data_IF_754488057505
#
_entry.id   IF_754488057505
#
_cell.length_a   1.000
_cell.length_b   1.000
_cell.length_c   1.000
_cell.angle_alpha   90.00
_cell.angle_beta   90.00
_cell.angle_gamma   90.00
#
_symmetry.space_group_name_H-M   'P 1'
#
loop_
_entity.id
_entity.type
_entity.pdbx_description
1 polymer ?
#
# COMPACT_ATOMS: atom_id res chain seq x y z
N UNK A 1 -0.63 19.10 -11.86
CA UNK A 1 -0.53 17.84 -11.20
C UNK A 1 0.52 18.01 -10.04
N UNK A 2 -0.14 17.83 -8.77
CA UNK A 2 0.82 17.46 -7.35
C UNK A 2 1.67 16.81 -7.27
N UNK A 3 2.65 16.60 -7.22
CA UNK A 3 3.97 15.35 -7.49
C UNK A 3 3.41 14.69 -5.67
N UNK A 4 3.15 13.36 -5.72
CA UNK A 4 2.90 12.49 -4.48
C UNK A 4 3.86 12.26 -3.54
N UNK A 5 3.11 12.03 -2.53
CA UNK A 5 3.71 12.22 -1.27
C UNK A 5 3.17 11.15 0.03
N UNK A 6 3.96 10.64 0.51
CA UNK A 6 3.85 9.68 1.73
C UNK A 6 4.45 10.09 2.94
N UNK A 7 3.48 10.46 3.97
CA UNK A 7 4.05 11.00 5.36
C UNK A 7 3.91 9.60 6.22
N UNK A 8 4.42 9.39 6.87
CA UNK A 8 4.01 7.92 8.29
C UNK A 8 5.21 8.21 9.46
N UNK A 9 4.31 7.87 10.56
CA UNK A 9 4.75 8.18 11.57
C UNK A 9 4.15 7.82 12.63
N UNK A 10 4.70 7.69 13.90
CA UNK A 10 3.90 7.66 15.13
C UNK A 10 3.57 8.66 16.27
N UNK A 11 2.44 8.33 16.59
CA UNK A 11 2.04 9.48 17.61
C UNK A 11 1.53 8.87 18.96
N UNK A 12 2.44 8.94 20.00
CA UNK A 12 1.95 7.76 20.56
C UNK A 12 2.23 6.57 20.56
N UNK A 13 1.05 5.56 20.50
CA UNK A 13 1.03 4.35 19.86
C UNK A 13 0.03 4.31 18.95
N UNK A 14 -0.20 5.35 18.30
CA UNK A 14 -1.22 5.05 17.23
C UNK A 14 -0.32 5.18 15.66
N UNK A 15 0.16 4.53 14.94
CA UNK A 15 0.42 4.48 13.45
C UNK A 15 -0.06 5.33 12.56
N UNK A 16 0.86 6.38 12.07
CA UNK A 16 0.08 7.25 11.24
C UNK A 16 0.41 6.61 9.83
N UNK A 17 -0.55 7.13 8.63
CA UNK A 17 0.38 7.11 7.42
C UNK A 17 -0.85 7.68 6.80
N UNK A 18 0.00 8.72 5.95
CA UNK A 18 -0.68 9.53 4.85
C UNK A 18 -0.30 9.85 3.78
N UNK A 19 -1.56 9.65 2.78
CA UNK A 19 -0.95 9.92 1.39
C UNK A 19 -1.41 10.93 0.79
N UNK A 20 -0.87 12.06 -0.53
CA UNK A 20 -1.25 13.15 -0.88
C UNK A 20 -0.71 13.42 -2.37
N UNK A 21 -1.55 13.57 -3.22
CA UNK A 21 -1.19 13.69 -4.33
C UNK A 21 -1.05 12.84 -5.17
N UNK A 22 -0.66 12.74 -6.13
CA UNK A 22 -0.70 11.71 -7.26
C UNK A 22 0.34 10.31 -6.45
N UNK A 23 -0.08 9.62 -5.82
CA UNK A 23 0.38 8.48 -4.90
C UNK A 23 0.61 7.18 -6.42
N UNK A 24 2.06 7.52 -6.42
CA UNK A 24 2.27 6.33 -7.67
C UNK A 24 3.86 5.29 -6.77
N UNK A 25 4.15 4.10 -7.98
CA UNK A 25 5.23 3.34 -7.93
C UNK A 25 6.57 3.39 -6.88
N UNK A 26 6.78 4.64 -6.54
CA UNK A 26 8.17 4.91 -5.97
C UNK A 26 8.57 4.30 -4.58
N UNK A 27 7.39 4.28 -4.00
CA UNK A 27 7.19 4.51 -2.26
C UNK A 27 7.03 2.87 -1.81
N UNK A 28 7.21 1.90 -2.78
CA UNK A 28 6.35 0.37 -2.39
C UNK A 28 6.85 -0.26 -1.67
N UNK A 29 8.11 -0.57 -1.79
CA UNK A 29 9.24 -1.16 -0.99
C UNK A 29 9.68 -0.81 0.24
N UNK A 30 9.64 0.50 0.30
CA UNK A 30 10.23 1.38 1.29
C UNK A 30 8.98 1.72 2.16
N UNK A 31 7.54 1.79 2.10
CA UNK A 31 6.45 2.06 2.62
C UNK A 31 6.53 0.64 3.64
N UNK A 32 6.36 -0.79 2.74
CA UNK A 32 6.71 -1.77 3.17
C UNK A 32 7.35 -2.26 4.10
N UNK A 33 8.60 -1.98 3.80
CA UNK A 33 10.23 -1.65 4.85
C UNK A 33 9.58 -0.93 6.17
N UNK A 34 8.85 -0.08 5.85
CA UNK A 34 8.87 1.06 7.07
C UNK A 34 7.55 0.79 7.67
N UNK A 35 6.34 -0.53 7.66
CA UNK A 35 5.59 -0.79 7.79
C UNK A 35 6.23 -1.34 9.02
N UNK A 36 6.81 -2.70 8.18
CA UNK A 36 7.30 -3.83 9.17
C UNK A 36 8.11 -3.52 10.30
N UNK A 37 8.70 -2.56 9.59
CA UNK A 37 9.96 -1.70 11.21
C UNK A 37 8.99 -1.25 12.09
N UNK A 38 8.48 -0.64 12.07
CA UNK A 38 7.45 -0.09 12.81
C UNK A 38 6.76 -1.12 13.97
N UNK A 39 6.24 -1.93 13.27
CA UNK A 39 5.43 -3.15 13.64
C UNK A 39 6.32 -4.32 14.72
N UNK A 40 7.65 -3.86 14.21
CA UNK A 40 8.63 -5.16 15.04
C UNK A 40 9.04 -4.23 16.20
N UNK A 41 9.23 -2.71 16.48
CA UNK A 41 10.29 -1.96 16.91
C UNK A 41 8.85 -1.15 18.45
N UNK A 42 8.08 -1.31 18.00
CA UNK A 42 6.93 -0.06 18.64
C UNK A 42 6.09 -1.27 19.15
N UNK A 43 5.51 -1.01 20.22
CA UNK A 43 3.55 -1.60 20.60
C UNK A 43 2.92 -0.30 19.90
N UNK A 44 2.34 -1.22 18.90
CA UNK A 44 1.09 -0.55 18.59
C UNK A 44 -0.23 -0.80 18.59
N UNK A 45 -1.02 -0.09 19.08
CA UNK A 45 -2.60 -0.31 19.27
C UNK A 45 -3.85 -0.10 18.27
N UNK A 46 -3.30 0.87 17.40
CA UNK A 46 -3.90 1.70 16.17
C UNK A 46 -3.48 1.38 15.22
N UNK A 47 -3.65 1.50 13.90
CA UNK A 47 -3.09 2.64 12.43
C UNK A 47 -4.30 2.99 12.21
N UNK A 48 -3.69 4.43 11.64
CA UNK A 48 -4.84 5.28 11.13
C UNK A 48 -3.90 6.09 9.58
N UNK A 49 -5.05 5.32 8.46
CA UNK A 49 -4.35 6.15 7.15
C UNK A 49 -5.58 7.23 6.48
N UNK A 50 -4.72 8.43 6.35
CA UNK A 50 -5.21 9.42 5.64
C UNK A 50 -5.11 9.75 4.32
N UNK A 51 -6.20 9.53 3.84
CA UNK A 51 -6.09 9.55 2.15
C UNK A 51 -6.91 10.81 1.58
N UNK A 52 -7.80 11.82 2.16
CA UNK A 52 -7.77 12.62 2.08
C UNK A 52 -7.24 14.08 0.97
N UNK A 53 -5.86 13.84 1.00
CA UNK A 53 -5.18 14.52 0.47
C UNK A 53 -4.77 13.77 -0.86
N UNK A 54 -5.31 13.11 -1.56
CA UNK A 54 -5.04 11.89 -2.38
C UNK A 54 -5.94 12.17 -3.75
N UNK A 55 -5.29 12.08 -5.00
CA UNK A 55 -5.70 13.16 -5.84
C UNK A 55 -5.96 11.03 -6.64
N UNK A 56 -5.14 10.31 -6.23
CA UNK A 56 -5.50 8.89 -7.48
C UNK A 56 -5.00 7.85 -6.96
N UNK A 57 -5.10 6.64 -6.55
CA UNK A 57 -4.30 5.28 -6.51
C UNK A 57 -4.65 4.45 -7.24
N UNK A 58 -3.92 4.57 -7.82
CA UNK A 58 -3.13 3.15 -8.65
C UNK A 58 -3.50 1.64 -8.74
N UNK A 59 -3.23 0.43 -9.00
CA UNK A 59 -3.80 -0.73 -8.77
C UNK A 59 -2.39 -1.54 -7.92
N UNK A 60 -1.30 -0.85 -8.02
CA UNK A 60 0.11 -1.07 -7.25
C UNK A 60 -0.25 -0.21 -5.54
N UNK A 61 -0.34 0.59 -6.10
CA UNK A 61 -0.59 1.34 -4.48
C UNK A 61 -1.86 0.47 -3.73
N UNK A 62 -3.26 0.38 -4.07
CA UNK A 62 -4.17 -0.22 -3.95
C UNK A 62 -3.56 -1.41 -3.16
N UNK A 63 -2.82 -1.98 -3.99
CA UNK A 63 -2.15 -3.43 -3.50
C UNK A 63 -1.35 -3.27 -2.64
N UNK A 64 -0.38 -2.32 -2.09
CA UNK A 64 0.18 -2.13 -1.37
C UNK A 64 -0.57 -1.57 0.11
N UNK A 65 -1.68 -0.92 -0.34
CA UNK A 65 -2.42 -0.97 1.22
C UNK A 65 -3.21 -1.65 1.66
N UNK A 66 -3.53 -2.89 0.59
CA UNK A 66 -4.02 -4.89 0.92
C UNK A 66 -3.00 -4.88 1.56
N UNK A 67 -1.84 -4.99 1.22
CA UNK A 67 -1.08 -5.97 2.28
C UNK A 67 -0.87 -5.39 3.83
N UNK A 68 -1.07 -3.74 3.80
CA UNK A 68 -0.67 -2.73 4.95
C UNK A 68 -1.48 -3.13 5.83
N UNK A 69 -2.60 -3.41 5.21
CA UNK A 69 -4.13 -3.55 6.03
C UNK A 69 -3.87 -5.35 6.65
N UNK A 70 -3.79 -5.95 5.98
CA UNK A 70 -3.52 -7.58 6.26
C UNK A 70 -2.75 -7.54 7.46
N UNK A 71 -1.31 -6.77 7.34
CA UNK A 71 -0.19 -7.11 8.59
C UNK A 71 -0.94 -6.20 9.42
N UNK A 72 -1.37 -5.27 9.10
CA UNK A 72 -1.56 -4.00 10.28
C UNK A 72 -2.69 -5.37 11.05
N UNK A 73 -3.77 -5.93 10.47
CA UNK A 73 -5.15 -6.35 11.20
C UNK A 73 -4.60 -7.80 12.05
N UNK A 74 -3.39 -8.09 11.82
CA UNK A 74 -2.77 -9.24 11.93
C UNK A 74 -2.15 -9.05 13.27
N UNK A 75 -1.55 -7.82 13.14
CA UNK A 75 -0.53 -7.44 14.48
C UNK A 75 -1.26 -6.46 15.88
N UNK A 76 -2.35 -6.11 15.03
CA UNK A 76 -3.22 -5.11 15.85
C UNK A 76 -4.20 -6.14 16.70
N UNK A 77 -4.95 -6.99 15.85
CA UNK A 77 -6.23 -7.88 16.19
C UNK A 77 -7.19 -7.02 15.88
N UNK A 78 -7.25 -5.85 15.22
CA UNK A 78 -8.16 -5.24 14.73
C UNK A 78 -7.72 -4.19 13.59
N UNK A 79 -8.58 -4.12 12.67
CA UNK A 79 -8.64 -3.38 11.57
C UNK A 79 -8.20 -2.08 11.80
N UNK A 80 -7.34 -1.67 10.71
CA UNK A 80 -6.75 -0.43 10.81
C UNK A 80 -8.07 0.47 10.00
N UNK A 81 -7.75 1.88 10.18
CA UNK A 81 -9.06 3.44 10.08
C UNK A 81 -8.21 3.73 8.51
N UNK A 82 -8.90 4.12 7.76
CA UNK A 82 -8.79 4.80 6.51
C UNK A 82 -9.91 6.49 6.98
N UNK A 83 -9.18 7.67 6.73
CA UNK A 83 -9.92 8.56 6.42
C UNK A 83 -10.21 8.94 4.70
N UNK A 84 -11.33 9.35 4.92
CA UNK A 84 -10.91 10.21 3.17
C UNK A 84 -12.15 10.99 3.06
N UNK A 85 -11.81 12.08 2.42
CA UNK A 85 -13.09 12.58 1.66
C UNK A 85 -14.10 13.00 0.55
N UNK A 86 -12.84 12.28 -0.34
CA UNK A 86 -13.63 12.23 -2.04
C UNK A 86 -13.94 10.88 -2.48
N UNK A 87 -15.75 10.99 -2.38
CA UNK A 87 -16.14 9.96 -3.07
C UNK A 87 -16.15 8.80 -4.13
N UNK A 88 -14.75 9.28 -5.02
CA UNK A 88 -15.04 8.79 -5.99
C UNK A 88 -13.70 7.74 -5.52
N UNK A 89 -12.67 7.81 -4.82
CA UNK A 89 -11.81 6.97 -3.82
C UNK A 89 -12.66 6.23 -2.91
N UNK A 90 -13.37 6.88 -2.39
CA UNK A 90 -14.30 5.58 -1.38
C UNK A 90 -15.14 4.92 -2.18
N UNK A 91 -15.34 5.15 -3.54
CA UNK A 91 -16.20 4.05 -4.05
C UNK A 91 -15.33 2.79 -4.91
N UNK A 92 -14.24 3.56 -5.25
CA UNK A 92 -13.09 2.54 -5.77
C UNK A 92 -12.60 1.75 -4.56
N UNK A 93 -12.71 2.44 -3.19
CA UNK A 93 -12.22 1.15 -2.21
C UNK A 93 -12.91 0.19 -2.11
N UNK A 94 -14.22 0.75 -1.99
CA UNK A 94 -15.83 0.04 -1.47
C UNK A 94 -15.79 -1.45 -2.62
N UNK A 95 -15.81 -0.82 -4.01
CA UNK A 95 -15.93 -1.78 -5.07
C UNK A 95 -14.69 -2.82 -4.99
N UNK A 96 -13.43 -2.48 -4.64
CA UNK A 96 -12.77 -3.24 -4.15
C UNK A 96 -12.38 -4.31 -3.53
N UNK A 97 -13.46 -3.86 -2.40
CA UNK A 97 -13.81 -5.10 -1.14
C UNK A 97 -13.03 -4.11 -0.07
N UNK A 98 -12.27 -3.11 0.09
CA UNK A 98 -11.07 -2.79 1.28
C UNK A 98 -12.14 -2.90 2.43
N UNK A 99 -13.23 -2.80 2.55
CA UNK A 99 -13.75 -3.12 3.95
C UNK A 99 -13.83 -4.31 4.98
N UNK A 100 -13.27 -5.12 4.39
CA UNK A 100 -12.70 -6.70 4.71
C UNK A 100 -11.67 -6.42 6.05
N UNK A 101 -10.51 -5.37 5.20
CA UNK A 101 -9.27 -4.91 6.14
C UNK A 101 -9.23 -3.63 6.67
N UNK A 102 -10.33 -3.12 6.49
CA UNK A 102 -10.04 -1.39 6.89
C UNK A 102 -11.83 -0.96 7.76
N UNK A 103 -11.91 -0.53 8.37
CA UNK A 103 -12.49 0.94 8.76
C UNK A 103 -12.56 1.99 8.22
N UNK A 104 -13.52 2.28 6.87
CA UNK A 104 -13.48 3.21 6.10
C UNK A 104 -14.61 4.50 7.00
N UNK A 105 -13.63 5.38 6.70
CA UNK A 105 -14.53 6.84 7.54
C UNK A 105 -14.71 7.89 6.63
N UNK A 106 -15.76 8.17 5.85
CA UNK A 106 -16.08 9.64 5.23
C UNK A 106 -15.81 10.78 5.52
N UNK A 107 -14.90 10.55 6.30
CA UNK A 107 -14.42 12.37 6.76
C UNK A 107 -13.33 12.36 7.28
N UNK A 108 -12.97 13.61 7.08
CA UNK A 108 -11.00 14.03 7.55
C UNK A 108 -11.59 13.34 8.92
N UNK A 109 -9.62 12.77 9.59
CA UNK A 109 -9.59 12.79 11.22
C UNK A 109 -9.59 14.44 11.79
N UNK A 110 -10.06 13.90 12.79
CA UNK A 110 -10.17 15.11 14.14
C UNK A 110 -8.71 15.65 14.18
N UNK A 111 -7.68 14.99 13.92
CA UNK A 111 -6.53 15.76 13.90
C UNK A 111 -5.33 15.08 13.04
N UNK A 112 -4.47 15.70 12.26
CA UNK A 112 -3.96 15.73 11.19
C UNK A 112 -2.38 15.63 11.66
N UNK A 113 -1.35 14.86 12.60
CA UNK A 113 -0.42 15.30 12.73
C UNK A 113 0.50 15.37 11.90
N UNK A 114 1.93 15.98 12.44
CA UNK A 114 2.81 16.71 11.51
C UNK A 114 3.84 15.10 11.30
N UNK A 115 3.87 14.88 10.04
CA UNK A 115 4.12 13.80 10.06
C UNK A 115 5.66 13.96 8.60
N UNK A 116 6.76 13.44 9.32
CA UNK A 116 7.86 13.12 8.48
C UNK A 116 7.33 12.84 6.97
N UNK A 117 7.72 12.83 5.62
CA UNK A 117 7.85 12.48 4.95
C UNK A 117 8.82 11.13 4.07
N UNK A 118 8.17 10.04 4.07
CA UNK A 118 8.82 9.24 3.91
C UNK A 118 9.67 9.16 2.33
N UNK A 119 11.06 9.42 2.98
CA UNK A 119 11.95 9.28 1.89
C UNK A 119 12.27 8.15 0.56
N UNK A 120 11.63 8.70 -0.84
CA UNK A 120 12.39 7.66 -1.75
C UNK A 120 13.59 6.72 -1.59
N UNK A 121 13.71 5.53 -1.57
CA UNK A 121 15.07 5.03 -1.18
C UNK A 121 15.49 4.90 -2.58
N UNK A 122 17.05 4.23 -2.84
CA UNK A 122 16.94 3.84 -4.26
C UNK A 122 16.31 2.09 -3.92
N UNK A 123 15.56 1.87 -5.23
CA UNK A 123 14.80 0.27 -5.36
C UNK A 123 15.51 0.12 -6.80
N UNK A 124 16.45 -1.29 -6.47
CA UNK A 124 16.35 -1.93 -8.10
C UNK A 124 15.01 -2.62 -9.00
N UNK A 125 15.29 -2.38 -10.21
CA UNK A 125 13.77 -3.00 -11.08
C UNK A 125 13.46 -3.95 -11.08
N UNK A 126 14.47 -4.75 -10.18
CA UNK A 126 14.02 -6.50 -9.43
C UNK A 126 13.21 -6.16 -8.28
N UNK A 127 12.97 -5.31 -7.49
CA UNK A 127 12.35 -5.47 -6.51
C UNK A 127 11.02 -4.39 -6.32
N UNK A 128 11.17 -3.24 -7.67
CA UNK A 128 10.04 -2.93 -7.68
C UNK A 128 8.99 -4.31 -8.72
N UNK A 129 9.58 -4.49 -9.48
CA UNK A 129 8.69 -5.60 -9.88
C UNK A 129 8.00 -6.96 -9.27
N UNK A 130 8.93 -7.14 -8.10
CA UNK A 130 8.51 -8.17 -7.28
C UNK A 130 7.47 -7.35 -6.40
N UNK A 131 7.65 -6.39 -6.17
CA UNK A 131 6.31 -5.34 -5.47
C UNK A 131 5.13 -5.17 -5.97
N UNK A 132 5.46 -5.05 -7.21
CA UNK A 132 4.09 -5.23 -8.22
C UNK A 132 3.11 -6.39 -8.28
N UNK A 133 4.15 -7.44 -8.46
CA UNK A 133 3.37 -8.65 -8.42
C UNK A 133 2.44 -8.95 -7.19
N UNK A 134 3.61 -8.76 -5.99
CA UNK A 134 3.05 -8.78 -4.75
C UNK A 134 1.70 -8.31 -4.45
N UNK A 135 1.53 -6.68 -4.57
CA UNK A 135 1.01 -5.81 -4.55
C UNK A 135 -0.25 -6.34 -5.14
N UNK A 136 -0.62 -6.92 -6.42
CA UNK A 136 -1.63 -7.24 -7.45
C UNK A 136 -1.99 -8.41 -6.88
N UNK A 137 -1.05 -9.61 -6.33
CA UNK A 137 -1.44 -10.65 -5.43
C UNK A 137 -2.37 -10.41 -4.11
N UNK A 138 -1.69 -9.37 -3.22
CA UNK A 138 -2.86 -9.59 -2.48
C UNK A 138 -3.88 -8.87 -2.90
N UNK A 139 -4.19 -7.73 -3.80
CA UNK A 139 -5.46 -7.64 -4.20
C UNK A 139 -6.51 -8.88 -4.34
N UNK A 140 -5.53 -10.08 -5.45
CA UNK A 140 -6.65 -11.13 -6.01
C UNK A 140 -6.86 -12.11 -4.23
N UNK A 141 -6.16 -11.57 -3.14
CA UNK A 141 -6.20 -12.73 -2.04
C UNK A 141 -7.53 -12.14 -1.22
N UNK A 142 -8.28 -11.07 -2.03
CA UNK A 142 -9.38 -10.44 -1.14
C UNK A 142 -10.53 -10.86 -1.19
N UNK A 143 -10.94 -10.94 -3.05
CA UNK A 143 -11.71 -11.44 -3.25
C UNK A 143 -11.91 -12.06 -4.58
N UNK A 144 -12.94 -12.81 -4.84
CA UNK A 144 -12.72 -13.58 -6.69
C UNK A 144 -13.28 -12.66 -6.93
N UNK A 145 -13.63 -11.08 -7.60
CA UNK A 145 -13.54 -10.40 -8.52
C UNK A 145 -12.21 -10.13 -9.00
N UNK A 146 -11.42 -9.53 -7.48
CA UNK A 146 -10.25 -8.99 -8.04
C UNK A 146 -9.06 -10.25 -8.54
N UNK A 147 -9.44 -11.39 -7.98
CA UNK A 147 -8.84 -12.76 -8.51
C UNK A 147 -8.92 -12.29 -10.31
N UNK A 148 -10.05 -12.23 -10.35
CA UNK A 148 -10.22 -12.70 -12.21
C UNK A 148 -9.75 -11.33 -13.00
N UNK A 149 -9.61 -9.98 -12.10
CA UNK A 149 -9.27 -8.99 -13.10
C UNK A 149 -7.73 -8.99 -12.65
N UNK A 150 -6.92 -9.65 -12.10
CA UNK A 150 -5.82 -8.82 -11.89
C UNK A 150 -4.65 -10.36 -12.99
N UNK A 151 -5.64 -11.91 -12.47
CA UNK A 151 -4.57 -12.93 -12.95
C UNK A 151 -3.91 -13.13 -13.78
N UNK A 152 -4.73 -12.20 -15.71
CA UNK A 152 -3.72 -12.58 -16.47
C UNK A 152 -2.50 -11.53 -16.61
N UNK A 153 -2.64 -10.28 -15.30
CA UNK A 153 -1.55 -9.46 -15.41
C UNK A 153 -0.36 -9.36 -14.37
N UNK A 154 -0.62 -10.38 -13.48
CA UNK A 154 0.06 -10.75 -12.34
C UNK A 154 0.88 -11.92 -13.16
N UNK A 155 0.40 -13.42 -14.23
CA UNK A 155 1.05 -14.54 -14.74
C UNK A 155 1.73 -13.41 -15.81
N UNK A 156 1.50 -12.41 -16.52
CA UNK A 156 2.10 -11.84 -17.61
C UNK A 156 3.48 -11.26 -17.29
N UNK A 157 3.72 -10.65 -15.60
CA UNK A 157 4.62 -9.78 -15.06
C UNK A 157 5.48 -11.03 -14.59
N UNK A 158 5.17 -12.33 -14.30
CA UNK A 158 5.90 -13.58 -13.37
C UNK A 158 6.81 -14.10 -15.01
N UNK A 159 6.25 -13.94 -15.87
CA UNK A 159 6.65 -14.54 -16.85
C UNK A 159 7.84 -13.94 -17.28
N UNK A 160 7.82 -12.57 -17.35
CA UNK A 160 8.64 -11.53 -17.62
C UNK A 160 9.60 -11.54 -16.69
N UNK A 161 9.38 -11.52 -15.14
CA UNK A 161 10.58 -11.55 -14.34
C UNK A 161 11.59 -12.97 -14.86
N UNK A 162 10.98 -14.43 -14.79
CA UNK A 162 11.59 -15.42 -15.26
C UNK A 162 12.43 -15.71 -16.07
N UNK A 163 11.91 -14.96 -17.47
CA UNK A 163 12.44 -14.61 -18.57
C UNK A 163 13.76 -13.70 -18.90
N UNK A 164 13.83 -12.88 -17.55
CA UNK A 164 15.33 -12.17 -17.57
C UNK A 164 16.19 -13.06 -16.62
N UNK A 165 16.22 -13.73 -15.67
CA UNK A 165 16.35 -14.71 -14.86
C UNK A 165 17.36 -15.73 -15.24
N UNK A 166 16.59 -15.83 -16.81
CA UNK A 166 17.30 -16.89 -17.65
C UNK A 166 18.07 -16.34 -18.54
N UNK A 167 18.43 -15.15 -18.85
CA UNK A 167 19.30 -14.82 -19.52
C UNK A 167 20.91 -13.82 -18.75
N UNK A 168 20.73 -14.42 -17.09
CA UNK A 168 22.59 -13.72 -17.13
C UNK A 168 23.61 -14.97 -17.85
N UNK A 169 24.47 -14.15 -18.29
CA UNK A 169 25.85 -14.77 -18.74
C UNK A 169 26.67 -15.21 -17.88
N UNK A 170 26.88 -16.40 -17.88
CA UNK A 170 28.27 -17.02 -17.83
C UNK A 170 29.35 -16.16 -17.79
N UNK A 171 29.70 -15.61 -16.74
CA UNK A 171 31.41 -15.00 -16.63
C UNK A 171 32.45 -16.40 -16.77
N UNK A 172 33.27 -16.33 -17.65
CA UNK A 172 34.39 -17.00 -18.22
C UNK A 172 35.02 -15.66 -18.06
#
# INVERSE_FOLDING_TARGET
MISGKVLAGCVGDIFHLRLTGDVRLPWCVTLENYCDYVFQKKEISSMRIDLCGAENLDSTTLGILAKIGQTASAKLGSKPEIFLTDSSIQRLLLSMGFEALFNITASAPDSVPDLPVLPLGETEESDIQDSVIDAHRALMDMNKQNTRQFENLVDTLERARDGEASKSPAKD
#
